data_IF_029919822031
#
_entry.id   IF_029919822031
#
_cell.length_a   1.000
_cell.length_b   1.000
_cell.length_c   1.000
_cell.angle_alpha   90.00
_cell.angle_beta   90.00
_cell.angle_gamma   90.00
#
_symmetry.space_group_name_H-M   'P 1'
#
loop_
_entity.id
_entity.type
_entity.pdbx_description
1 polymer ?
#
# COMPACT_ATOMS: atom_id res chain seq x y z
N UNK A 1 5.95 0.80 10.14
CA UNK A 1 6.08 2.00 9.65
C UNK A 1 5.19 3.03 9.84
N UNK A 2 5.47 4.09 10.51
CA UNK A 2 4.81 5.33 11.21
C UNK A 2 4.14 5.96 10.03
N UNK A 3 3.06 5.66 9.42
CA UNK A 3 2.38 6.54 8.96
C UNK A 3 1.32 7.43 9.78
N UNK A 4 2.34 8.15 9.83
CA UNK A 4 1.84 9.43 10.52
C UNK A 4 1.74 9.60 12.15
N UNK A 5 2.90 9.74 12.40
CA UNK A 5 2.68 10.07 14.07
C UNK A 5 2.14 11.01 14.69
N UNK A 6 1.01 10.58 15.80
CA UNK A 6 1.24 11.65 16.89
C UNK A 6 1.96 11.90 17.96
N UNK A 7 2.63 13.20 17.79
CA UNK A 7 3.82 13.20 18.25
C UNK A 7 3.76 15.27 18.41
N UNK A 8 2.77 15.66 19.74
CA UNK A 8 3.59 16.50 19.80
C UNK A 8 4.82 17.24 20.51
N UNK A 9 5.24 17.74 19.16
CA UNK A 9 6.97 18.65 19.31
C UNK A 9 8.08 18.34 18.87
N UNK A 10 8.48 18.40 17.51
CA UNK A 10 9.83 18.21 16.77
C UNK A 10 9.64 17.89 15.33
N UNK A 11 8.98 18.86 14.55
CA UNK A 11 9.38 19.43 13.33
C UNK A 11 10.34 18.32 12.07
N UNK A 12 9.38 17.10 11.84
CA UNK A 12 9.63 16.70 10.68
C UNK A 12 8.04 17.24 9.69
N UNK A 13 8.65 17.57 8.79
CA UNK A 13 7.20 18.07 7.99
C UNK A 13 6.16 17.26 7.98
N UNK A 14 5.01 17.97 8.39
CA UNK A 14 3.13 17.79 8.40
C UNK A 14 3.39 17.42 6.90
N UNK A 15 3.93 16.41 5.97
CA UNK A 15 3.33 15.63 4.75
C UNK A 15 3.23 14.63 5.02
N UNK A 16 1.67 15.35 4.98
CA UNK A 16 0.00 14.05 5.04
C UNK A 16 0.76 12.88 3.91
N UNK A 17 1.04 11.56 4.05
CA UNK A 17 0.91 10.48 3.11
C UNK A 17 -0.80 10.20 2.34
N UNK A 18 -0.29 10.71 1.01
CA UNK A 18 -2.08 9.83 0.61
C UNK A 18 -2.57 8.66 0.43
N UNK A 19 -1.39 7.84 0.84
CA UNK A 19 -1.22 6.04 0.90
C UNK A 19 0.28 5.82 0.78
N UNK A 20 0.34 4.90 0.92
CA UNK A 20 1.72 3.70 0.77
C UNK A 20 1.33 2.43 0.43
N UNK A 21 2.62 1.71 0.08
CA UNK A 21 2.81 0.54 -0.14
C UNK A 21 4.18 0.27 0.18
N UNK A 22 3.92 -1.26 0.78
CA UNK A 22 4.86 -2.38 1.17
C UNK A 22 4.84 -3.94 0.51
N UNK A 23 6.30 -3.71 -0.02
CA UNK A 23 6.87 -4.83 -0.62
C UNK A 23 7.45 -5.97 0.25
N UNK A 24 7.57 -6.90 0.16
CA UNK A 24 8.38 -7.58 1.08
C UNK A 24 8.45 -7.44 2.40
N UNK A 25 7.32 -6.60 3.13
CA UNK A 25 7.00 -6.39 4.44
C UNK A 25 7.16 -7.08 5.50
N UNK A 26 8.67 -7.99 5.90
CA UNK A 26 8.47 -9.16 6.55
C UNK A 26 8.90 -8.74 8.05
N UNK A 27 8.49 -7.24 8.41
CA UNK A 27 8.62 -6.90 9.79
C UNK A 27 6.95 -6.45 10.12
N UNK A 28 6.05 -6.32 9.15
CA UNK A 28 4.70 -5.93 9.36
C UNK A 28 4.12 -6.23 10.80
N UNK A 29 4.07 -5.90 11.63
CA UNK A 29 2.78 -6.21 12.61
C UNK A 29 1.61 -5.60 13.13
N UNK A 30 0.67 -6.57 14.00
CA UNK A 30 -0.71 -5.69 14.01
C UNK A 30 -0.30 -4.17 14.35
N UNK A 31 0.47 -3.83 15.33
CA UNK A 31 0.58 -2.50 16.06
C UNK A 31 0.19 -1.57 14.79
N UNK A 32 1.36 -1.66 13.75
CA UNK A 32 1.20 -0.94 12.26
C UNK A 32 0.25 -0.51 11.68
N UNK A 33 -0.51 -1.74 12.02
CA UNK A 33 -2.55 -2.01 10.64
C UNK A 33 -3.01 -0.89 11.93
N UNK A 34 -2.83 -1.04 13.21
CA UNK A 34 -3.96 -0.17 13.97
C UNK A 34 -3.60 1.57 13.82
N UNK A 35 -2.01 1.93 13.70
CA UNK A 35 -2.07 3.21 13.63
C UNK A 35 -2.07 3.80 12.49
N UNK A 36 -2.50 2.63 11.12
CA UNK A 36 -2.25 3.16 9.80
C UNK A 36 -3.56 4.14 9.62
N UNK A 37 -3.28 5.71 9.04
CA UNK A 37 -4.53 6.53 8.77
C UNK A 37 -4.64 6.88 7.25
N UNK A 38 -4.14 5.65 6.46
CA UNK A 38 -4.55 6.18 5.16
C UNK A 38 -4.28 4.65 4.58
N UNK A 39 -5.06 4.26 3.24
CA UNK A 39 -4.75 3.38 2.86
C UNK A 39 -3.66 2.72 2.07
N UNK A 40 -3.68 1.15 1.89
CA UNK A 40 -2.13 0.54 1.42
C UNK A 40 -2.22 -0.60 0.56
N UNK A 41 -1.30 -0.08 -0.13
CA UNK A 41 -1.32 -2.16 -1.12
C UNK A 41 0.16 -2.32 -0.61
N UNK A 42 -0.11 -3.90 0.07
CA UNK A 42 0.58 -4.57 0.53
C UNK A 42 1.01 -5.99 -0.74
N UNK A 43 2.16 -5.89 -0.85
CA UNK A 43 2.68 -7.31 -1.51
C UNK A 43 3.95 -7.83 -0.80
N UNK A 44 3.42 -9.34 -0.94
CA UNK A 44 4.49 -10.45 -0.32
C UNK A 44 4.83 -11.44 -1.47
N UNK A 45 5.77 -12.06 -0.85
CA UNK A 45 6.88 -13.49 -1.22
C UNK A 45 5.72 -14.66 -0.86
N UNK A 46 5.95 -15.59 -1.55
CA UNK A 46 5.09 -17.21 -0.71
C UNK A 46 5.75 -17.27 1.03
N UNK A 47 7.03 -16.93 0.80
CA UNK A 47 7.67 -17.28 2.44
C UNK A 47 8.17 -16.19 3.02
N UNK A 48 7.17 -15.04 3.06
CA UNK A 48 7.01 -14.15 3.96
C UNK A 48 6.06 -14.53 4.87
N UNK A 49 6.25 -13.53 6.16
CA UNK A 49 4.79 -13.90 7.24
C UNK A 49 3.36 -13.32 6.25
N UNK A 50 2.32 -14.26 7.43
CA UNK A 50 1.12 -13.17 6.32
C UNK A 50 0.99 -12.20 6.80
N UNK A 51 0.21 -11.37 5.83
CA UNK A 51 -0.65 -10.16 6.22
C UNK A 51 -1.78 -10.88 7.44
N UNK A 52 -2.77 -11.86 7.21
CA UNK A 52 -4.13 -12.12 7.30
C UNK A 52 -4.21 -10.98 8.78
N UNK A 53 -3.94 -11.09 9.47
CA UNK A 53 -4.19 -10.43 10.88
C UNK A 53 -4.34 -8.58 10.60
N UNK A 54 -3.45 -8.11 9.74
CA UNK A 54 -3.43 -6.59 9.11
C UNK A 54 -4.63 -6.76 8.61
N UNK A 55 -4.82 -7.67 7.16
CA UNK A 55 -5.46 -7.42 6.46
C UNK A 55 -7.11 -7.30 7.35
N UNK A 56 -7.49 -8.22 8.64
CA UNK A 56 -8.86 -8.26 9.20
C UNK A 56 -9.07 -6.47 9.86
N UNK A 57 -7.79 -6.00 10.39
CA UNK A 57 -7.79 -4.61 11.16
C UNK A 57 -8.41 -3.81 10.13
N UNK A 58 -7.28 -3.77 9.06
CA UNK A 58 -7.63 -2.78 7.79
C UNK A 58 -8.70 -2.35 7.31
N UNK A 59 -9.33 -3.99 7.02
CA UNK A 59 -10.76 -3.70 6.53
C UNK A 59 -11.89 -3.14 7.17
N UNK A 60 -12.23 -2.90 8.53
CA UNK A 60 -13.20 -2.22 9.34
C UNK A 60 -12.30 -0.89 9.40
N UNK A 61 -11.71 -0.44 8.52
CA UNK A 61 -11.04 0.81 8.92
C UNK A 61 -12.27 1.92 7.64
N UNK A 62 -12.18 3.07 8.02
CA UNK A 62 -12.70 3.67 6.72
C UNK A 62 -12.43 4.01 5.41
N UNK A 63 -11.54 3.95 4.96
CA UNK A 63 -10.36 3.34 3.77
C UNK A 63 -10.03 1.93 3.91
N UNK A 64 -10.58 1.02 4.39
CA UNK A 64 -10.66 -0.34 4.07
C UNK A 64 -10.54 -0.96 3.27
N UNK A 65 -11.76 -0.70 1.81
CA UNK A 65 -11.93 -0.76 0.64
C UNK A 65 -11.02 -0.36 -0.09
N UNK A 66 -9.91 0.74 0.24
CA UNK A 66 -9.48 1.20 -0.79
C UNK A 66 -7.77 0.44 -1.05
N UNK A 67 -7.86 -1.02 -0.08
CA UNK A 67 -6.64 -1.54 0.70
C UNK A 67 -6.23 -2.84 -0.27
N UNK A 68 -5.00 -2.76 -0.84
CA UNK A 68 -5.02 -3.95 -1.65
C UNK A 68 -4.40 -5.20 -1.36
N UNK A 69 -4.56 -6.21 -1.70
CA UNK A 69 -3.48 -7.15 -1.03
C UNK A 69 -2.41 -8.36 -1.98
N UNK A 70 -1.81 -8.66 -1.97
CA UNK A 70 -1.26 -9.55 -3.39
C UNK A 70 -0.42 -10.55 -2.63
N UNK A 71 -0.16 -12.06 -2.74
CA UNK A 71 0.46 -12.82 -2.69
C UNK A 71 1.29 -13.47 -4.28
N UNK A 72 2.24 -13.46 -4.20
CA UNK A 72 2.89 -14.45 -5.10
C UNK A 72 4.27 -15.44 -4.25
N UNK A 73 2.93 -16.67 -4.52
CA UNK A 73 3.31 -17.92 -3.88
C UNK A 73 4.67 -18.16 -4.28
N UNK A 74 4.88 -18.77 -4.95
CA UNK A 74 6.09 -19.30 -5.75
C UNK A 74 7.43 -17.85 -5.91
N UNK A 75 7.47 -17.10 -5.78
CA UNK A 75 8.49 -15.63 -5.04
C UNK A 75 8.84 -16.26 -3.79
N UNK A 76 10.10 -15.86 -3.07
CA UNK A 76 11.06 -15.32 -2.30
C UNK A 76 11.32 -14.32 -1.69
N UNK A 77 11.70 -14.10 -0.67
CA UNK A 77 11.68 -12.55 0.03
C UNK A 77 13.06 -11.86 -0.78
N UNK A 78 12.53 -10.83 -1.03
CA UNK A 78 13.14 -9.69 -1.74
C UNK A 78 13.49 -10.20 -3.67
N UNK A 79 12.37 -10.70 -4.24
CA UNK A 79 12.09 -11.08 -5.83
C UNK A 79 12.30 -9.41 -6.81
N UNK A 80 11.82 -8.46 -5.69
CA UNK A 80 11.65 -7.46 -6.49
C UNK A 80 13.11 -6.11 -5.94
N UNK A 81 13.69 -6.67 -5.16
CA UNK A 81 15.13 -6.12 -4.86
C UNK A 81 15.88 -5.75 -5.89
N UNK A 82 17.00 -4.64 -5.66
CA UNK A 82 18.17 -4.93 -6.40
C UNK A 82 18.79 -5.71 -6.99
N UNK A 83 19.13 -7.14 -5.80
CA UNK A 83 19.59 -8.37 -5.63
C UNK A 83 18.87 -9.72 -6.70
N UNK A 84 17.51 -8.91 -7.10
CA UNK A 84 16.77 -10.23 -7.66
C UNK A 84 17.37 -11.21 -8.82
N UNK A 85 16.92 -12.25 -9.01
CA UNK A 85 17.52 -13.06 -10.29
C UNK A 85 17.08 -12.54 -11.33
N UNK A 86 17.34 -11.70 -12.47
CA UNK A 86 16.83 -10.89 -13.44
C UNK A 86 16.83 -12.30 -14.71
N UNK A 87 17.73 -12.94 -14.11
CA UNK A 87 17.62 -14.12 -15.48
C UNK A 87 16.94 -15.21 -15.18
N UNK A 88 15.73 -15.24 -14.04
CA UNK A 88 14.62 -16.42 -14.02
C UNK A 88 13.34 -15.83 -14.34
N UNK A 89 12.94 -16.38 -15.84
CA UNK A 89 11.85 -15.57 -16.56
C UNK A 89 10.79 -15.52 -15.24
N UNK A 90 10.05 -16.90 -14.45
CA UNK A 90 9.09 -16.54 -13.42
C UNK A 90 9.26 -15.20 -12.45
N UNK A 91 10.31 -15.05 -12.68
CA UNK A 91 10.67 -13.67 -11.35
C UNK A 91 11.15 -12.50 -12.37
N UNK A 92 11.17 -11.93 -13.48
CA UNK A 92 11.11 -11.41 -14.30
C UNK A 92 9.09 -10.92 -14.71
N UNK A 93 8.57 -11.85 -14.55
CA UNK A 93 7.23 -12.04 -14.96
C UNK A 93 6.40 -11.48 -13.67
N UNK A 94 6.76 -11.93 -12.71
CA UNK A 94 6.43 -11.24 -11.26
C UNK A 94 6.92 -9.58 -10.88
N UNK A 95 8.15 -9.11 -11.04
CA UNK A 95 8.39 -8.27 -11.03
C UNK A 95 7.48 -7.22 -11.98
N UNK A 96 7.48 -7.53 -13.27
CA UNK A 96 6.80 -6.84 -14.03
C UNK A 96 4.91 -6.70 -13.78
N UNK A 97 4.59 -7.61 -13.21
CA UNK A 97 3.30 -7.53 -12.35
C UNK A 97 3.44 -6.72 -11.35
N UNK A 98 4.55 -6.72 -10.61
CA UNK A 98 4.30 -5.67 -9.64
C UNK A 98 4.57 -4.31 -9.24
N UNK A 99 5.26 -3.97 -10.91
CA UNK A 99 5.07 -2.45 -11.48
C UNK A 99 4.07 -2.22 -11.55
N UNK A 100 3.03 -3.29 -12.54
CA UNK A 100 2.12 -3.15 -13.04
C UNK A 100 0.74 -2.65 -11.88
N UNK A 101 0.90 -3.44 -10.81
CA UNK A 101 -0.17 -3.18 -9.80
C UNK A 101 0.20 -2.10 -8.96
N UNK A 102 1.01 -1.65 -8.92
CA UNK A 102 2.09 -0.24 -8.19
C UNK A 102 1.48 1.14 -8.97
N UNK A 103 1.46 0.94 -10.43
CA UNK A 103 1.26 1.97 -11.25
C UNK A 103 -0.54 2.00 -11.25
N UNK A 104 -1.47 0.58 -11.29
CA UNK A 104 -2.76 0.74 -11.19
C UNK A 104 -3.07 1.33 -10.02
N UNK A 105 -2.80 0.94 -8.91
CA UNK A 105 -2.88 1.35 -7.66
C UNK A 105 -3.15 2.55 -7.28
N UNK A 106 -1.83 3.71 -7.47
CA UNK A 106 -1.63 5.21 -7.65
C UNK A 106 -2.82 5.63 -8.47
N UNK A 107 -2.96 5.06 -10.05
CA UNK A 107 -4.10 5.83 -10.94
C UNK A 107 -5.20 5.48 -10.25
N UNK A 108 -5.61 4.84 -9.74
CA UNK A 108 -7.10 4.29 -9.01
C UNK A 108 -7.17 5.47 -7.57
N UNK A 109 -6.50 5.33 -7.24
CA UNK A 109 -6.38 6.10 -5.53
C UNK A 109 -6.38 7.72 -6.37
N UNK A 110 -5.11 8.22 -6.82
CA UNK A 110 -5.47 9.26 -7.56
C UNK A 110 -6.87 10.02 -8.63
N UNK A 111 -7.26 9.43 -9.35
CA UNK A 111 -8.37 9.19 -10.17
C UNK A 111 -9.78 9.31 -8.92
N UNK A 112 -9.65 8.67 -7.89
CA UNK A 112 -11.03 8.15 -7.00
C UNK A 112 -10.92 9.83 -6.28
N UNK A 113 -9.85 10.04 -6.06
CA UNK A 113 -9.46 11.90 -5.34
C UNK A 113 -10.35 12.86 -6.13
N UNK A 114 -9.62 12.57 -7.68
CA UNK A 114 -9.88 13.71 -8.57
C UNK A 114 -11.26 13.64 -8.39
N UNK A 115 -12.05 12.71 -8.39
CA UNK A 115 -13.74 12.73 -8.52
C UNK A 115 -14.09 12.84 -7.40
N UNK A 116 -14.17 12.72 -6.15
CA UNK A 116 -14.14 13.36 -5.07
C UNK A 116 -13.94 14.85 -4.57
N UNK A 117 -13.12 15.80 -5.37
CA UNK A 117 -12.61 17.05 -5.47
C UNK A 117 -13.58 17.84 -6.57
N UNK A 118 -14.27 17.14 -7.51
CA UNK A 118 -15.48 17.72 -8.57
C UNK A 118 -16.82 17.52 -8.21
N UNK A 119 -16.96 16.48 -7.04
CA UNK A 119 -18.12 16.03 -6.75
C UNK A 119 -18.24 17.75 -5.70
N UNK A 120 -17.27 17.79 -4.72
CA UNK A 120 -17.45 18.68 -3.50
C UNK A 120 -17.92 20.57 -4.62
N UNK A 121 -17.37 20.48 -5.79
CA UNK A 121 -17.79 21.42 -6.22
C UNK A 121 -18.86 21.98 -6.86
N UNK A 122 -19.77 21.18 -6.93
CA UNK A 122 -21.16 21.23 -7.68
C UNK A 122 -22.03 21.79 -6.95
N UNK A 123 -22.53 23.21 -6.00
CA UNK A 123 -23.38 23.75 -4.95
C UNK A 123 -23.08 25.14 -5.78
N UNK A 124 -23.03 25.30 -6.99
CA UNK A 124 -23.54 26.78 -7.64
C UNK A 124 -24.92 26.25 -8.10
N UNK A 125 -25.71 27.02 -7.15
CA UNK A 125 -26.81 27.52 -7.23
C UNK A 125 -26.93 28.47 -8.72
N UNK A 126 -27.99 28.26 -9.82
CA UNK A 126 -28.63 29.09 -10.47
C UNK A 126 -30.11 28.88 -10.43
#
# INVERSE_FOLDING_TARGET
MKACGNGNNNSWSETPYFTGISIHGSQLNIFDAKVLQVPMLFIRAGNDPSFDNITSILNQKSFGSQCEYKVYENMKHGFVSAGANYSNSENVIAIDDVHHRVRTYFDNLLKNNSTNLNILNIDILY
#
